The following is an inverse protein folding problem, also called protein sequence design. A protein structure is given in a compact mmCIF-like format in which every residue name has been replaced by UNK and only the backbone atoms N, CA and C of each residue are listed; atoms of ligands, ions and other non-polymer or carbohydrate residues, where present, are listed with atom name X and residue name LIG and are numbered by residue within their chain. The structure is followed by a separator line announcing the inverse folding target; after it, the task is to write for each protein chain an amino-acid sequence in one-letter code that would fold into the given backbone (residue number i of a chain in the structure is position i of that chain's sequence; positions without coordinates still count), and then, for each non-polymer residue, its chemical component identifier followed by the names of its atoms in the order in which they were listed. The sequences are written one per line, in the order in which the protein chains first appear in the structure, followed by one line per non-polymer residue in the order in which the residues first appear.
data_IF_125874732297
#
_entry.id   IF_125874732297
#
_cell.length_a   1.000
_cell.length_b   1.000
_cell.length_c   1.000
_cell.angle_alpha   90.00
_cell.angle_beta   90.00
_cell.angle_gamma   90.00
#
_symmetry.space_group_name_H-M   'P 1'
#
loop_
_entity.id
_entity.type
_entity.pdbx_description
1 polymer ?
#
# COMPACT_ATOMS: atom_id res chain seq x y z
N UNK A 1 -0.26 10.61 16.72
CA UNK A 1 0.88 12.60 16.46
C UNK A 1 -0.06 13.51 17.58
N UNK A 2 -0.72 12.86 18.39
CA UNK A 2 -1.84 13.99 19.43
C UNK A 2 -2.19 12.97 20.27
N UNK A 3 -2.43 14.06 21.44
CA UNK A 3 -3.18 13.64 22.68
C UNK A 3 -4.37 12.85 22.92
N UNK A 4 -4.72 11.85 23.20
CA UNK A 4 -5.52 11.17 23.32
C UNK A 4 -6.91 12.14 23.96
N UNK A 5 -8.09 11.93 23.64
CA UNK A 5 -8.85 12.77 23.88
C UNK A 5 -9.56 12.28 25.15
N UNK A 6 -10.72 13.04 26.22
CA UNK A 6 -10.38 12.99 27.58
C UNK A 6 -11.82 11.60 27.56
N UNK A 7 -12.72 11.37 26.51
CA UNK A 7 -13.14 10.29 26.43
C UNK A 7 -12.70 8.80 26.01
N UNK A 8 -11.28 9.24 25.37
CA UNK A 8 -10.79 7.76 25.00
C UNK A 8 -10.01 7.25 26.13
N UNK A 9 -9.76 8.35 26.95
CA UNK A 9 -8.76 8.10 28.12
C UNK A 9 -9.69 6.87 29.53
N UNK A 10 -11.07 7.84 29.47
CA UNK A 10 -12.33 7.06 30.13
C UNK A 10 -12.18 5.29 29.41
N UNK A 11 -12.50 5.56 28.09
CA UNK A 11 -13.00 3.82 27.92
C UNK A 11 -11.24 2.94 28.04
N UNK A 12 -10.10 3.44 28.58
CA UNK A 12 -9.30 2.69 29.20
C UNK A 12 -9.40 2.47 30.78
N UNK A 13 -10.57 2.98 30.99
CA UNK A 13 -10.53 3.28 32.75
C UNK A 13 -9.65 4.26 33.24
N UNK A 14 -8.81 5.39 32.61
CA UNK A 14 -8.35 6.70 33.57
C UNK A 14 -9.33 7.83 33.59
N UNK A 15 -9.06 8.38 34.68
CA UNK A 15 -9.52 9.67 35.13
C UNK A 15 -9.05 10.79 34.62
N UNK A 16 -9.57 11.16 33.87
CA UNK A 16 -8.87 12.52 32.97
C UNK A 16 -8.76 13.54 33.84
N UNK A 17 -9.50 13.82 35.07
CA UNK A 17 -9.41 14.92 35.86
C UNK A 17 -8.36 14.87 36.74
N UNK A 18 -7.64 13.39 36.95
CA UNK A 18 -6.30 13.17 38.13
C UNK A 18 -5.40 14.21 37.82
N UNK A 19 -4.58 14.75 38.70
CA UNK A 19 -3.40 15.57 38.72
C UNK A 19 -2.53 15.20 37.95
N UNK A 20 -1.97 13.98 38.41
CA UNK A 20 -0.61 13.30 37.43
C UNK A 20 -1.36 12.81 36.36
N UNK A 21 -2.22 12.50 35.83
CA UNK A 21 -2.55 11.66 34.16
C UNK A 21 -2.49 13.73 33.62
N UNK A 22 -3.14 14.96 33.91
CA UNK A 22 -3.03 15.96 34.02
C UNK A 22 -1.96 16.49 33.25
N UNK A 23 -0.71 16.52 34.08
CA UNK A 23 0.76 16.73 34.32
C UNK A 23 1.73 15.64 33.16
N UNK A 24 0.99 14.37 32.95
CA UNK A 24 2.00 13.55 31.90
C UNK A 24 1.11 14.08 31.03
N UNK A 25 -0.36 14.27 30.24
CA UNK A 25 -0.36 14.92 29.25
C UNK A 25 0.15 15.78 28.52
N UNK A 26 0.03 17.38 29.29
CA UNK A 26 1.08 18.56 29.36
C UNK A 26 2.57 18.15 28.95
N UNK A 27 3.41 17.20 29.69
CA UNK A 27 3.83 16.77 29.06
C UNK A 27 4.51 15.87 28.03
N UNK A 28 3.69 15.24 27.79
CA UNK A 28 3.45 14.17 26.34
C UNK A 28 2.85 15.23 25.47
N UNK A 29 2.30 16.25 25.48
CA UNK A 29 2.27 17.41 24.76
C UNK A 29 2.97 18.12 24.15
N UNK A 30 3.80 18.76 24.72
CA UNK A 30 5.40 19.43 24.56
C UNK A 30 6.13 18.50 23.95
N UNK A 31 6.19 16.87 23.82
CA UNK A 31 7.26 16.42 23.48
C UNK A 31 6.81 16.00 22.49
N UNK A 32 5.50 15.88 22.03
CA UNK A 32 4.93 15.30 20.14
C UNK A 32 5.79 16.04 19.31
N UNK A 33 6.51 14.92 18.49
CA UNK A 33 6.71 15.97 17.11
C UNK A 33 8.39 16.18 17.53
N UNK A 34 8.57 16.11 18.62
CA UNK A 34 10.37 16.54 18.72
C UNK A 34 10.96 15.51 18.41
N UNK A 35 12.40 15.29 17.74
CA UNK A 35 12.70 14.27 17.05
C UNK A 35 13.31 13.35 18.19
N UNK A 36 13.57 11.86 18.12
CA UNK A 36 14.05 11.65 19.36
C UNK A 36 15.42 10.86 18.97
N UNK A 37 15.67 10.71 17.51
CA UNK A 37 16.95 10.53 17.05
C UNK A 37 16.61 9.97 15.44
N UNK A 38 18.29 10.31 15.05
CA UNK A 38 18.44 10.14 13.46
C UNK A 38 18.05 8.74 13.13
N UNK A 39 17.31 8.19 12.14
CA UNK A 39 16.54 7.11 12.14
C UNK A 39 17.35 6.46 10.46
N UNK A 40 17.60 5.42 9.98
CA UNK A 40 18.10 5.23 8.73
C UNK A 40 16.88 4.58 7.97
N UNK A 41 16.72 5.24 6.40
CA UNK A 41 15.68 4.69 5.72
C UNK A 41 16.11 3.25 5.22
N UNK A 42 15.33 1.96 5.64
CA UNK A 42 15.73 0.85 4.76
C UNK A 42 15.64 0.69 3.70
N UNK A 43 16.77 0.71 3.08
CA UNK A 43 16.56 0.35 1.08
C UNK A 43 16.87 1.58 0.68
N UNK A 44 16.80 3.34 1.35
CA UNK A 44 16.94 4.20 0.69
C UNK A 44 18.26 4.76 -0.25
N UNK A 45 18.74 4.74 -1.29
CA UNK A 45 19.83 5.35 -1.61
C UNK A 45 19.80 6.46 -2.83
N UNK A 46 20.83 7.23 -2.26
CA UNK A 46 21.38 8.28 -3.15
C UNK A 46 22.30 8.16 -3.73
N UNK A 47 21.81 8.73 -5.30
CA UNK A 47 23.00 8.84 -6.45
C UNK A 47 23.31 10.00 -6.38
N UNK A 48 24.32 10.25 -6.66
CA UNK A 48 24.64 12.12 -7.11
C UNK A 48 26.09 12.02 -7.90
N UNK A 49 26.05 12.83 -9.30
CA UNK A 49 27.63 13.11 -9.78
C UNK A 49 28.65 13.63 -9.25
N UNK A 50 28.00 14.33 -8.19
CA UNK A 50 29.38 14.76 -7.27
C UNK A 50 29.27 13.84 -6.07
N UNK A 51 30.61 13.78 -5.68
CA UNK A 51 30.44 13.51 -4.03
C UNK A 51 29.83 13.81 -2.86
N UNK A 52 29.43 13.01 -2.46
CA UNK A 52 27.73 13.65 -1.83
C UNK A 52 27.84 14.88 -0.69
N UNK A 53 29.51 14.22 0.28
CA UNK A 53 30.07 15.23 1.03
C UNK A 53 30.25 16.41 1.11
N UNK A 54 30.60 16.84 -0.46
CA UNK A 54 30.30 18.60 -0.98
C UNK A 54 29.40 19.13 -1.17
N UNK A 55 28.35 18.29 -0.84
CA UNK A 55 26.41 18.87 -0.93
C UNK A 55 26.18 18.81 0.63
N UNK A 56 26.11 17.58 1.45
CA UNK A 56 25.53 17.53 2.62
C UNK A 56 26.66 16.63 3.55
N UNK A 57 26.49 16.95 4.69
CA UNK A 57 27.36 16.50 5.52
C UNK A 57 27.13 14.72 5.84
N UNK A 58 28.16 13.72 5.70
CA UNK A 58 27.98 12.69 5.41
C UNK A 58 28.55 11.95 6.87
N UNK A 59 28.09 11.17 7.31
CA UNK A 59 28.50 10.16 8.68
C UNK A 59 27.85 8.44 8.29
N UNK A 60 28.74 8.08 9.24
CA UNK A 60 28.90 6.44 8.79
C UNK A 60 27.47 6.07 10.08
N UNK A 61 27.13 5.18 9.30
CA UNK A 61 25.80 4.59 9.41
C UNK A 61 26.22 3.46 10.92
N UNK A 62 25.24 2.88 11.82
CA UNK A 62 25.61 2.43 13.01
C UNK A 62 25.74 0.90 11.91
N UNK A 63 25.75 0.34 11.15
CA UNK A 63 26.21 -0.72 10.04
C UNK A 63 27.87 -0.19 9.82
N UNK A 64 28.48 -1.30 9.77
CA UNK A 64 29.58 -1.57 9.52
C UNK A 64 29.77 -1.30 7.86
N UNK A 65 30.92 -0.38 7.34
CA UNK A 65 31.07 0.07 5.74
C UNK A 65 29.70 0.69 5.16
N UNK A 66 28.69 1.40 5.89
CA UNK A 66 27.85 1.88 5.71
C UNK A 66 28.00 3.58 5.69
N UNK A 67 27.33 4.54 5.09
CA UNK A 67 27.38 5.97 5.68
C UNK A 67 25.88 6.12 5.44
N UNK A 68 25.65 7.54 5.88
CA UNK A 68 24.09 8.17 5.68
C UNK A 68 24.53 9.83 5.39
N UNK A 69 23.82 10.19 4.76
CA UNK A 69 23.16 11.20 4.61
C UNK A 69 22.47 12.08 5.43
N UNK A 70 22.48 13.69 6.05
CA UNK A 70 21.67 13.98 7.32
C UNK A 70 20.35 14.77 6.38
N UNK A 71 20.00 14.42 5.38
CA UNK A 71 18.47 15.07 4.43
C UNK A 71 17.92 13.93 4.83
N UNK A 72 16.64 14.61 4.74
CA UNK A 72 15.25 13.88 4.70
C UNK A 72 14.80 13.23 2.98
N UNK A 73 13.89 12.65 2.69
CA UNK A 73 13.23 12.77 1.57
C UNK A 73 13.07 13.76 0.52
N UNK A 74 12.51 14.45 2.01
CA UNK A 74 11.75 15.84 0.89
C UNK A 74 12.45 16.77 0.49
N UNK A 75 13.82 16.40 1.49
CA UNK A 75 15.30 17.60 1.34
C UNK A 75 15.90 17.20 0.02
N UNK A 76 15.71 15.87 -0.37
CA UNK A 76 16.50 15.42 -1.35
C UNK A 76 15.34 15.56 -2.51
N UNK A 77 14.40 15.57 -2.37
CA UNK A 77 13.41 15.93 -4.02
C UNK A 77 13.44 17.37 -4.24
N UNK A 78 13.80 18.02 -3.07
CA UNK A 78 13.96 19.72 -3.18
C UNK A 78 15.14 20.01 -4.32
N UNK A 79 16.06 19.17 -3.96
CA UNK A 79 17.73 19.63 -4.31
C UNK A 79 17.46 18.84 -5.89
N UNK A 80 16.45 18.07 -6.27
CA UNK A 80 16.50 17.27 -7.12
C UNK A 80 17.54 15.89 -7.69
N UNK A 81 17.87 15.68 -6.37
CA UNK A 81 18.54 14.35 -6.20
C UNK A 81 18.09 13.13 -6.47
N UNK A 82 18.69 12.28 -7.31
CA UNK A 82 18.49 10.93 -7.69
C UNK A 82 18.41 9.56 -6.78
N UNK A 83 17.05 9.58 -6.00
CA UNK A 83 16.54 8.49 -5.00
C UNK A 83 16.32 7.37 -5.66
N UNK A 84 16.69 6.51 -4.85
CA UNK A 84 16.56 4.82 -5.58
C UNK A 84 16.29 3.89 -4.18
N UNK A 85 14.81 3.36 -4.22
CA UNK A 85 14.81 2.74 -3.14
C UNK A 85 15.33 1.25 -3.74
N UNK A 86 15.74 0.49 -2.69
CA UNK A 86 16.29 -1.00 -2.76
C UNK A 86 15.08 -1.67 -1.62
N UNK A 87 14.20 -2.15 -2.04
CA UNK A 87 13.34 -2.99 -1.23
C UNK A 87 14.03 -4.75 -1.27
N UNK A 88 13.76 -5.05 -0.08
CA UNK A 88 13.98 -6.39 0.32
C UNK A 88 12.90 -7.16 0.64
N UNK A 89 12.23 -7.22 -0.91
CA UNK A 89 10.74 -8.36 -0.58
C UNK A 89 11.14 -9.94 -0.05
N UNK A 90 11.26 -10.32 0.83
CA UNK A 90 11.16 -11.30 1.22
C UNK A 90 10.54 -12.85 0.39
N UNK A 91 9.14 -12.59 -0.15
CA UNK A 91 8.44 -13.21 -1.02
C UNK A 91 9.27 -13.18 -2.13
N UNK A 92 10.23 -13.06 -2.74
CA UNK A 92 11.17 -13.07 -4.13
C UNK A 92 12.05 -13.97 -4.02
N UNK A 93 12.40 -13.75 -2.50
CA UNK A 93 14.00 -14.79 -2.14
C UNK A 93 13.04 -15.87 -2.23
N UNK A 94 12.06 -16.08 -0.87
CA UNK A 94 11.38 -17.12 -0.83
C UNK A 94 10.75 -17.90 -2.75
N UNK A 95 10.57 -17.29 -3.44
CA UNK A 95 9.98 -17.89 -4.71
C UNK A 95 11.29 -18.32 -5.77
N UNK A 96 12.56 -17.78 -5.70
CA UNK A 96 13.89 -18.04 -5.91
C UNK A 96 14.07 -19.73 -5.25
N UNK A 97 13.82 -19.67 -3.86
CA UNK A 97 14.57 -20.89 -3.27
C UNK A 97 13.42 -21.74 -3.96
N UNK A 98 12.07 -21.54 -3.63
CA UNK A 98 10.99 -22.68 -4.09
C UNK A 98 11.66 -23.27 -5.72
N UNK A 99 12.00 -22.39 -6.76
CA UNK A 99 12.66 -22.32 -7.74
C UNK A 99 13.90 -23.16 -7.69
N UNK A 100 14.65 -23.33 -6.99
CA UNK A 100 15.97 -23.81 -6.39
C UNK A 100 15.67 -25.56 -6.29
N UNK A 101 14.42 -25.51 -5.50
CA UNK A 101 14.05 -26.87 -5.01
C UNK A 101 13.54 -26.92 -5.60
N UNK A 102 12.49 -27.13 -7.00
CA UNK A 102 11.99 -27.84 -8.24
C UNK A 102 13.27 -27.72 -8.89
N UNK A 103 14.32 -27.51 -8.97
CA UNK A 103 15.34 -27.50 -9.49
C UNK A 103 15.91 -29.42 -9.01
N UNK A 104 16.41 -28.84 -7.97
CA UNK A 104 17.11 -29.88 -7.20
C UNK A 104 16.14 -31.52 -6.99
N UNK A 105 14.94 -31.33 -7.09
CA UNK A 105 14.11 -32.44 -6.69
C UNK A 105 13.08 -32.84 -8.36
N UNK A 106 13.50 -32.43 -9.00
CA UNK A 106 12.49 -32.07 -10.43
C UNK A 106 13.24 -32.03 -11.73
N UNK A 107 14.67 -31.86 -11.44
CA UNK A 107 15.18 -31.19 -12.92
C UNK A 107 15.05 -29.80 -13.73
N UNK A 108 13.54 -29.27 -13.09
CA UNK A 108 13.16 -28.21 -13.88
C UNK A 108 13.49 -27.16 -13.26
N UNK A 109 13.97 -26.39 -14.26
CA UNK A 109 14.77 -24.99 -14.24
C UNK A 109 13.24 -23.77 -14.42
N UNK A 110 12.86 -23.45 -13.60
CA UNK A 110 11.64 -22.17 -13.60
C UNK A 110 12.54 -20.64 -13.08
N UNK A 111 11.65 -20.07 -13.96
CA UNK A 111 11.79 -18.71 -13.85
C UNK A 111 10.32 -17.84 -13.49
N UNK A 112 10.05 -16.85 -13.10
CA UNK A 112 8.69 -16.08 -13.28
C UNK A 112 8.27 -16.14 -14.44
N UNK A 113 8.93 -15.81 -15.82
CA UNK A 113 8.45 -15.66 -16.70
C UNK A 113 7.60 -17.07 -17.03
N UNK A 114 7.94 -18.33 -17.08
CA UNK A 114 7.81 -19.60 -17.12
C UNK A 114 6.62 -19.59 -16.27
N UNK A 115 5.78 -19.09 -15.71
CA UNK A 115 4.55 -19.04 -14.93
C UNK A 115 3.24 -18.75 -15.66
N UNK A 116 2.31 -19.28 -15.91
CA UNK A 116 0.96 -18.98 -16.32
C UNK A 116 0.31 -18.27 -15.37
N UNK A 117 -0.47 -17.06 -15.23
CA UNK A 117 -1.10 -16.53 -14.88
C UNK A 117 -2.38 -17.04 -14.34
N UNK A 118 -2.63 -18.60 -15.66
CA UNK A 118 -4.48 -18.68 -16.00
C UNK A 118 -4.40 -20.08 -15.38
N UNK A 119 -4.30 -20.66 -13.96
CA UNK A 119 -3.64 -21.57 -13.31
C UNK A 119 -5.46 -21.89 -12.59
N UNK A 120 -6.45 -22.75 -12.98
CA UNK A 120 -7.70 -23.09 -12.31
C UNK A 120 -7.59 -23.75 -10.97
N UNK A 121 -6.33 -24.33 -10.41
CA UNK A 121 -6.17 -24.76 -9.45
C UNK A 121 -5.86 -23.93 -8.21
N UNK A 122 -4.95 -22.71 -8.77
CA UNK A 122 -4.51 -21.76 -7.88
C UNK A 122 -5.31 -20.65 -7.65
N UNK A 123 -6.60 -20.93 -8.26
CA UNK A 123 -7.59 -19.99 -7.80
C UNK A 123 -8.64 -20.41 -7.20
N UNK A 124 -8.81 -21.86 -7.09
CA UNK A 124 -9.84 -22.47 -6.01
C UNK A 124 -9.33 -22.58 -5.16
N UNK A 125 -8.14 -23.02 -5.01
CA UNK A 125 -6.76 -22.58 -3.25
C UNK A 125 -6.93 -21.18 -2.93
N UNK A 126 -7.11 -20.12 -3.54
CA UNK A 126 -7.28 -19.02 -3.52
C UNK A 126 -8.82 -18.83 -2.99
N UNK A 127 -9.72 -19.19 -3.78
CA UNK A 127 -11.56 -19.18 -3.48
C UNK A 127 -11.72 -19.62 -1.92
N UNK A 128 -10.62 -21.18 -1.74
CA UNK A 128 -11.65 -21.66 -0.31
C UNK A 128 -10.89 -20.47 0.50
N UNK A 129 -9.55 -19.53 0.30
CA UNK A 129 -8.87 -18.76 1.46
C UNK A 129 -7.72 -19.78 2.27
N UNK A 130 -7.45 -20.84 1.42
CA UNK A 130 -6.61 -21.25 1.60
C UNK A 130 -4.99 -21.05 1.33
N UNK A 131 -4.62 -19.65 1.65
CA UNK A 131 -3.58 -18.33 1.46
C UNK A 131 -2.53 -18.35 2.54
N UNK A 132 -2.71 -19.30 2.83
CA UNK A 132 -1.27 -19.00 4.62
C UNK A 132 -0.13 -18.73 3.82
N UNK A 133 0.71 -17.93 4.05
CA UNK A 133 2.37 -17.57 3.01
C UNK A 133 1.68 -17.37 1.51
N UNK A 134 0.78 -16.84 1.17
CA UNK A 134 0.00 -16.16 -0.17
C UNK A 134 0.44 -14.84 0.22
N UNK A 135 1.50 -14.37 -0.65
CA UNK A 135 1.85 -12.70 -0.52
C UNK A 135 0.46 -12.07 -0.84
N UNK A 136 -0.15 -10.80 0.06
CA UNK A 136 -0.92 -9.75 0.17
C UNK A 136 -2.22 -10.52 0.49
N UNK A 137 -2.28 -11.78 0.32
CA UNK A 137 -3.71 -11.97 0.68
C UNK A 137 -3.96 -13.35 1.94
N UNK A 138 -2.91 -13.19 2.25
CA UNK A 138 -2.81 -14.23 4.05
C UNK A 138 -3.53 -13.22 4.83
N UNK A 139 -3.60 -12.14 5.07
CA UNK A 139 -4.19 -11.55 6.22
C UNK A 139 -5.81 -11.88 6.58
N UNK A 140 -6.39 -12.06 7.80
CA UNK A 140 -7.52 -12.13 7.98
C UNK A 140 -8.93 -11.14 7.45
N UNK A 141 -8.42 -9.97 6.90
CA UNK A 141 -9.14 -9.58 6.62
C UNK A 141 -9.95 -9.92 4.86
N UNK A 142 -8.41 -10.34 4.14
CA UNK A 142 -8.99 -11.04 2.71
C UNK A 142 -8.94 -12.40 2.63
N UNK A 143 -8.26 -13.17 3.49
CA UNK A 143 -9.00 -14.65 3.55
C UNK A 143 -10.30 -14.52 4.13
N UNK A 144 -11.43 -13.47 4.95
CA UNK A 144 -12.55 -13.46 5.13
C UNK A 144 -13.33 -12.97 3.49
N UNK A 145 -12.77 -12.07 2.67
CA UNK A 145 -13.09 -11.37 1.25
C UNK A 145 -12.86 -12.93 0.42
N UNK A 146 -12.22 -13.58 0.32
CA UNK A 146 -11.98 -14.53 -0.55
C UNK A 146 -12.70 -15.35 -1.20
N UNK A 147 -13.51 -15.51 -0.16
CA UNK A 147 -15.02 -16.65 -0.18
C UNK A 147 -15.83 -16.70 -0.94
N UNK A 148 -16.05 -14.95 -0.58
CA UNK A 148 -17.05 -13.89 -1.05
C UNK A 148 -17.04 -13.81 -2.58
N UNK A 149 -16.11 -13.42 -2.68
CA UNK A 149 -15.13 -12.92 -3.94
C UNK A 149 -15.62 -14.04 -5.10
N UNK A 150 -14.56 -14.97 -4.86
CA UNK A 150 -14.66 -16.31 -5.55
C UNK A 150 -13.63 -15.77 -6.71
N UNK A 151 -12.26 -15.60 -6.44
CA UNK A 151 -10.92 -15.33 -7.67
C UNK A 151 -11.30 -16.34 -9.10
N UNK A 152 -11.59 -15.98 -9.97
CA UNK A 152 -11.34 -16.98 -11.28
C UNK A 152 -10.25 -16.75 -11.96
N UNK A 153 -9.79 -15.02 -11.99
CA UNK A 153 -9.02 -14.44 -13.43
C UNK A 153 -8.05 -13.13 -12.46
N UNK A 154 -6.92 -13.38 -12.81
CA UNK A 154 -5.59 -12.57 -12.30
C UNK A 154 -6.02 -11.14 -11.87
N UNK A 155 -7.14 -10.69 -12.80
CA UNK A 155 -7.61 -9.38 -12.61
C UNK A 155 -8.62 -9.08 -11.51
N UNK A 156 -9.66 -10.39 -10.69
CA UNK A 156 -10.11 -10.39 -9.24
C UNK A 156 -8.56 -10.22 -8.26
N UNK A 157 -8.06 -10.65 -8.22
CA UNK A 157 -6.89 -10.24 -7.32
C UNK A 157 -6.29 -9.14 -6.91
N UNK A 158 -6.60 -8.48 -8.44
CA UNK A 158 -6.09 -7.01 -8.30
C UNK A 158 -7.29 -6.23 -7.52
N UNK A 159 -8.40 -6.50 -7.83
CA UNK A 159 -9.39 -6.23 -7.17
C UNK A 159 -9.38 -6.60 -5.55
N UNK A 160 -8.98 -7.61 -5.27
CA UNK A 160 -9.34 -8.17 -3.91
C UNK A 160 -8.14 -7.51 -3.11
N UNK A 161 -7.05 -6.54 -3.17
CA UNK A 161 -5.64 -6.61 -2.50
C UNK A 161 -6.15 -5.17 -3.09
N UNK A 162 -7.21 -4.26 -3.75
CA UNK A 162 -7.74 -3.01 -3.82
C UNK A 162 -8.59 -2.81 -2.93
N UNK A 163 -9.72 -3.40 -2.42
CA UNK A 163 -10.98 -3.57 -1.92
C UNK A 163 -10.73 -3.41 -0.39
N UNK A 164 -10.38 -4.67 0.14
CA UNK A 164 -9.74 -4.77 1.56
C UNK A 164 -9.02 -3.68 1.94
N UNK A 165 -9.06 -2.84 2.00
CA UNK A 165 -8.18 -1.37 2.59
C UNK A 165 -9.16 -0.59 3.28
N UNK A 166 -9.09 0.75 4.19
CA UNK A 166 -9.00 1.05 4.94
C UNK A 166 -10.46 2.09 3.83
N UNK A 167 -9.72 2.89 3.20
CA UNK A 167 -10.51 3.37 2.41
C UNK A 167 -11.60 2.72 1.80
N UNK A 168 -11.78 2.29 0.86
CA UNK A 168 -13.11 1.42 0.29
C UNK A 168 -13.73 0.74 1.45
N UNK A 169 -13.26 0.23 2.26
CA UNK A 169 -14.42 -0.27 3.64
C UNK A 169 -14.97 0.75 4.41
N UNK A 170 -14.00 2.32 4.72
CA UNK A 170 -15.02 2.96 5.00
C UNK A 170 -15.83 3.93 4.16
N UNK A 171 -15.44 3.44 2.42
CA UNK A 171 -16.17 4.16 1.59
C UNK A 171 -17.44 3.42 1.34
N UNK A 172 -17.47 2.59 1.54
CA UNK A 172 -19.39 1.00 1.75
C UNK A 172 -18.49 0.84 0.25
N UNK A 173 -18.04 0.56 -0.19
CA UNK A 173 -17.40 0.21 -1.93
C UNK A 173 -17.40 -1.27 -1.62
N UNK A 174 -17.25 -2.06 -0.88
CA UNK A 174 -16.76 -3.67 -0.59
C UNK A 174 -18.66 -4.33 -1.04
N UNK A 175 -19.69 -3.99 -0.65
CA UNK A 175 -20.93 -4.31 -0.53
C UNK A 175 -21.40 -4.58 -2.03
N UNK A 176 -21.28 -3.12 -2.71
CA UNK A 176 -22.02 -2.70 -4.08
C UNK A 176 -21.33 -3.73 -4.92
N UNK A 177 -19.86 -3.48 -4.78
CA UNK A 177 -19.26 -4.64 -5.92
C UNK A 177 -19.15 -6.18 -5.64
N UNK A 178 -19.18 -6.64 -4.38
CA UNK A 178 -20.02 -8.32 -4.44
C UNK A 178 -21.62 -8.37 -4.72
N UNK A 179 -22.36 -7.23 -4.76
CA UNK A 179 -23.67 -7.71 -5.30
C UNK A 179 -23.79 -7.57 -6.35
N UNK A 180 -22.89 -6.96 -7.06
CA UNK A 180 -22.74 -6.74 -8.63
C UNK A 180 -21.87 -7.78 -9.81
N UNK A 181 -21.27 -8.55 -8.44
CA UNK A 181 -20.24 -9.26 -8.92
C UNK A 181 -21.47 -10.84 -8.98
N UNK A 182 -22.27 -10.96 -7.91
CA UNK A 182 -23.09 -12.21 -7.91
C UNK A 182 -24.21 -11.58 -8.41
N UNK A 183 -24.38 -10.80 -9.53
CA UNK A 183 -25.59 -10.49 -9.86
C UNK A 183 -26.74 -9.98 -9.14
N UNK A 184 -26.41 -9.76 -7.94
CA UNK A 184 -27.81 -9.61 -7.03
C UNK A 184 -28.17 -8.07 -7.02
N UNK A 185 -27.14 -7.23 -8.13
CA UNK A 185 -27.64 -5.47 -8.43
C UNK A 185 -27.06 -5.49 -9.70
N UNK A 186 -28.03 -4.58 -10.13
CA UNK A 186 -27.43 -4.21 -11.73
C UNK A 186 -26.21 -3.49 -11.64
N UNK A 187 -25.35 -3.41 -12.56
CA UNK A 187 -24.11 -2.55 -12.54
C UNK A 187 -24.85 -1.22 -13.36
N UNK A 188 -24.58 -0.18 -13.06
CA UNK A 188 -24.76 1.17 -13.50
C UNK A 188 -23.87 2.48 -13.36
N UNK A 189 -23.64 3.03 -14.47
CA UNK A 189 -22.69 3.73 -14.78
C UNK A 189 -23.23 4.66 -16.22
N UNK A 190 -22.54 5.71 -16.14
CA UNK A 190 -22.77 6.88 -18.08
C UNK A 190 -21.94 5.93 -18.78
N UNK A 191 -22.40 5.78 -19.85
CA UNK A 191 -22.15 5.48 -20.89
C UNK A 191 -20.67 5.56 -21.47
N UNK A 192 -20.56 7.14 -21.19
CA UNK A 192 -18.93 7.45 -21.34
C UNK A 192 -18.11 7.42 -20.52
N UNK A 193 -18.46 6.71 -19.26
CA UNK A 193 -17.09 6.20 -18.35
C UNK A 193 -17.28 4.65 -18.37
N UNK A 194 -18.02 4.18 -19.33
CA UNK A 194 -18.16 2.07 -20.03
C UNK A 194 -16.54 1.99 -19.38
N UNK A 195 -15.29 2.58 -20.04
CA UNK A 195 -14.24 1.98 -20.63
C UNK A 195 -13.22 2.01 -18.93
N UNK A 196 -14.12 2.75 -18.18
CA UNK A 196 -13.77 3.18 -16.93
C UNK A 196 -13.69 2.57 -15.51
N UNK A 197 -15.26 2.17 -15.72
CA UNK A 197 -15.75 1.25 -14.65
C UNK A 197 -16.39 -0.15 -14.78
N UNK A 198 -16.38 -0.15 -15.93
CA UNK A 198 -16.89 -2.06 -16.71
C UNK A 198 -16.17 -3.15 -16.04
N UNK A 199 -14.62 -3.13 -15.67
CA UNK A 199 -13.68 -3.70 -15.20
C UNK A 199 -13.84 -4.18 -13.49
N UNK A 200 -14.74 -3.14 -12.81
CA UNK A 200 -14.66 -2.72 -11.34
C UNK A 200 -16.15 -2.24 -10.95
N UNK A 201 -17.10 -2.97 -12.16
CA UNK A 201 -18.68 -3.00 -11.80
C UNK A 201 -19.32 -1.52 -11.50
N UNK A 202 -18.66 -0.93 -11.60
CA UNK A 202 -19.04 0.84 -11.84
C UNK A 202 -18.71 1.10 -10.40
N UNK A 203 -17.80 0.63 -9.71
CA UNK A 203 -17.34 0.99 -8.31
C UNK A 203 -15.80 1.75 -8.72
N UNK A 204 -15.54 2.87 -7.54
CA UNK A 204 -14.35 3.49 -7.82
C UNK A 204 -13.24 3.18 -6.68
N UNK A 205 -12.65 2.13 -7.38
CA UNK A 205 -11.66 1.28 -6.46
C UNK A 205 -10.12 2.25 -6.90
N UNK A 206 -9.92 2.39 -7.76
CA UNK A 206 -8.51 2.93 -8.19
C UNK A 206 -8.72 4.32 -8.51
N UNK A 207 -7.18 4.97 -7.66
CA UNK A 207 -6.99 6.20 -8.09
C UNK A 207 -6.82 6.62 -9.64
N UNK A 208 -6.47 5.95 -10.92
CA UNK A 208 -6.63 6.17 -12.21
C UNK A 208 -7.95 6.16 -12.67
N UNK A 209 -8.89 5.67 -11.73
CA UNK A 209 -10.35 5.88 -11.91
C UNK A 209 -10.61 7.25 -11.92
N UNK A 210 -10.33 7.87 -10.73
CA UNK A 210 -10.47 9.01 -10.46
C UNK A 210 -10.07 10.32 -11.42
N UNK A 211 -8.79 10.10 -12.06
CA UNK A 211 -7.99 10.70 -13.20
C UNK A 211 -8.74 10.44 -14.62
N UNK A 212 -9.20 9.36 -15.00
CA UNK A 212 -9.74 9.18 -15.63
C UNK A 212 -11.52 9.55 -16.14
N UNK A 213 -12.27 9.75 -14.80
CA UNK A 213 -13.14 10.63 -14.69
C UNK A 213 -12.58 11.93 -15.14
N UNK A 214 -11.88 12.28 -14.46
CA UNK A 214 -11.55 14.20 -14.36
C UNK A 214 -11.35 14.37 -16.27
N UNK A 215 -10.87 13.40 -17.00
CA UNK A 215 -10.34 13.87 -18.25
C UNK A 215 -11.50 13.70 -19.20
N UNK A 216 -12.30 12.38 -18.78
CA UNK A 216 -13.84 12.21 -20.01
C UNK A 216 -14.85 13.27 -19.44
N UNK A 217 -15.07 13.49 -18.27
CA UNK A 217 -16.33 13.77 -17.68
C UNK A 217 -15.97 15.77 -17.58
N UNK A 218 -14.99 16.22 -17.08
CA UNK A 218 -14.05 17.20 -16.82
C UNK A 218 -13.11 17.61 -18.11
N UNK A 219 -12.89 17.33 -19.18
CA UNK A 219 -12.07 18.10 -20.05
C UNK A 219 -10.78 18.03 -19.66
N UNK A 220 -10.43 17.20 -18.55
CA UNK A 220 -8.79 18.06 -17.91
C UNK A 220 -8.00 17.48 -19.03
N UNK A 221 -6.98 17.84 -18.93
CA UNK A 221 -5.59 17.21 -19.32
C UNK A 221 -5.27 16.40 -18.72
N UNK A 222 -4.43 15.05 -19.45
CA UNK A 222 -3.41 14.09 -18.26
C UNK A 222 -2.74 15.30 -17.17
N UNK A 223 -1.87 16.12 -17.71
CA UNK A 223 -1.61 16.71 -16.53
C UNK A 223 -2.26 17.43 -15.40
N UNK A 224 -3.49 18.12 -15.21
CA UNK A 224 -4.17 18.40 -14.69
C UNK A 224 -4.90 17.03 -13.78
N UNK A 225 -5.13 16.32 -14.54
CA UNK A 225 -5.59 15.00 -13.73
C UNK A 225 -4.48 14.51 -12.56
N UNK A 226 -3.35 14.55 -13.17
CA UNK A 226 -1.82 14.27 -11.61
C UNK A 226 -2.61 15.30 -10.85
N UNK A 227 -2.00 16.74 -11.50
CA UNK A 227 -2.61 17.55 -10.37
C UNK A 227 -3.48 17.78 -9.20
N UNK A 228 -4.78 17.13 -10.00
CA UNK A 228 -6.16 16.62 -9.46
C UNK A 228 -5.52 15.76 -8.28
N UNK A 229 -5.00 14.27 -8.70
CA UNK A 229 -4.52 13.12 -8.20
C UNK A 229 -3.59 13.55 -6.64
N UNK A 230 -2.79 14.37 -7.21
CA UNK A 230 -1.88 15.01 -5.73
C UNK A 230 -2.12 15.64 -4.89
N UNK A 231 -3.40 16.64 -5.14
CA UNK A 231 -4.37 17.32 -4.23
C UNK A 231 -4.98 16.39 -3.43
N UNK A 232 -5.68 15.58 -3.98
CA UNK A 232 -6.49 13.78 -3.22
C UNK A 232 -6.04 13.62 -2.49
N UNK A 233 -4.39 13.05 -2.64
CA UNK A 233 -3.83 12.26 -2.04
C UNK A 233 -3.15 13.05 -1.25
N UNK A 234 -3.00 14.63 -0.72
CA UNK A 234 -2.53 15.55 0.06
C UNK A 234 -3.32 15.32 1.40
N UNK A 235 -4.51 14.79 1.70
CA UNK A 235 -5.50 14.72 2.33
C UNK A 235 -5.98 13.38 3.11
#
# INVERSE_FOLDING_TARGET
DTLPSAERLREYGFDAETPILKRVLTLTGELIGFPRHLSQHPGGFVISEHPLDTLVPVENAAMAERTIIQWDKDDLDLVGLLKVDILALGMLSALRRTFDLVHLHRGKRWTLADMSGDDPETYEMISRADTIGVFQIESRAQMAMLPRLRPEKFYDLVIEVAIVRPGPIQGDMVHPYLRRRNGEEAVTYPLKLKSVFERTLGVPLFQEQVMEVAIIAADYTPGEADQLRRAMAAW
#
